data_IF_691136028116
#
_entry.id   IF_691136028116
#
_cell.length_a   1.000
_cell.length_b   1.000
_cell.length_c   1.000
_cell.angle_alpha   90.00
_cell.angle_beta   90.00
_cell.angle_gamma   90.00
#
_symmetry.space_group_name_H-M   'P 1'
#
loop_
_entity.id
_entity.type
_entity.pdbx_description
1 polymer ?
#
# COMPACT_ATOMS: atom_id res chain seq x y z
N UNK A 1 -23.87 -11.22 -13.30
CA UNK A 1 -23.08 -10.35 -13.46
C UNK A 1 -23.08 -9.17 -14.00
N UNK A 2 -23.20 -7.73 -13.16
CA UNK A 2 -23.86 -6.91 -13.26
C UNK A 2 -23.00 -5.87 -14.40
N UNK A 3 -23.24 -5.24 -15.49
CA UNK A 3 -22.71 -4.65 -16.19
C UNK A 3 -22.99 -3.14 -15.62
N UNK A 4 -21.70 -2.72 -14.90
CA UNK A 4 -21.27 -1.84 -14.54
C UNK A 4 -20.94 -0.75 -15.81
N UNK A 5 -21.71 0.79 -15.53
CA UNK A 5 -21.23 1.24 -17.02
C UNK A 5 -19.43 1.84 -17.34
N UNK A 6 -19.02 1.74 -18.06
CA UNK A 6 -17.57 2.08 -17.88
C UNK A 6 -16.67 3.76 -17.84
N UNK A 7 -18.30 4.24 -17.30
CA UNK A 7 -17.36 5.63 -17.05
C UNK A 7 -17.43 5.95 -15.68
N UNK A 8 -18.00 4.94 -14.63
CA UNK A 8 -18.22 5.27 -13.31
C UNK A 8 -16.33 4.99 -12.53
N UNK A 9 -15.88 4.10 -13.53
CA UNK A 9 -14.19 4.32 -13.19
C UNK A 9 -13.56 5.36 -13.53
N UNK A 10 -13.25 6.27 -13.17
CA UNK A 10 -12.60 7.40 -12.95
C UNK A 10 -11.32 6.95 -13.85
N UNK A 11 -10.22 7.17 -14.81
CA UNK A 11 -9.39 6.32 -15.17
C UNK A 11 -7.76 7.10 -14.55
N UNK A 12 -8.52 8.38 -14.04
CA UNK A 12 -7.36 9.44 -13.69
C UNK A 12 -6.45 8.44 -12.67
N UNK A 13 -5.03 8.27 -12.93
CA UNK A 13 -4.73 7.29 -11.92
C UNK A 13 -4.27 8.64 -11.16
N UNK A 14 -4.83 8.32 -9.55
CA UNK A 14 -5.06 9.47 -9.04
C UNK A 14 -3.38 9.48 -8.27
N UNK A 15 -3.03 10.39 -8.01
CA UNK A 15 -2.35 10.57 -6.65
C UNK A 15 -2.93 9.72 -5.57
N UNK A 16 -2.46 8.45 -5.34
CA UNK A 16 -3.23 7.53 -4.24
C UNK A 16 -2.05 7.02 -3.77
N UNK A 17 -1.71 7.09 -2.41
CA UNK A 17 -1.48 6.47 -1.59
C UNK A 17 -0.87 5.21 -1.73
N UNK A 18 0.42 4.56 -1.60
CA UNK A 18 0.54 3.28 -0.76
C UNK A 18 0.35 2.78 0.10
N UNK A 19 -0.02 1.94 0.11
CA UNK A 19 -0.32 0.69 1.45
C UNK A 19 0.46 -0.33 1.15
N UNK A 20 0.43 -1.04 2.49
CA UNK A 20 1.66 -2.39 2.40
C UNK A 20 1.62 -3.14 3.90
N UNK A 21 1.42 -3.75 3.78
CA UNK A 21 0.65 -5.08 4.88
C UNK A 21 1.31 -6.37 4.80
N UNK A 22 2.27 -6.57 5.97
CA UNK A 22 2.81 -8.19 6.03
C UNK A 22 2.19 -8.91 8.00
N UNK A 23 1.74 -10.28 7.46
CA UNK A 23 1.90 -11.35 8.96
C UNK A 23 2.51 -12.21 8.43
N UNK A 24 4.30 -12.23 9.65
CA UNK A 24 5.32 -13.30 9.30
C UNK A 24 5.80 -13.50 10.46
N UNK A 25 5.36 -14.29 11.08
CA UNK A 25 5.99 -15.06 12.70
C UNK A 25 7.39 -15.15 12.50
N UNK A 26 8.04 -15.00 13.69
CA UNK A 26 9.39 -15.28 13.43
C UNK A 26 10.09 -14.43 12.81
N UNK A 27 9.88 -13.49 11.99
CA UNK A 27 10.31 -12.36 10.70
C UNK A 27 10.60 -10.94 11.44
N UNK A 28 11.38 -10.42 10.90
CA UNK A 28 11.71 -8.34 11.57
C UNK A 28 10.25 -8.01 10.04
N UNK A 29 8.65 -8.14 10.70
CA UNK A 29 7.94 -7.47 10.17
C UNK A 29 8.16 -6.06 9.68
N UNK A 30 9.11 -4.86 10.63
CA UNK A 30 9.35 -3.99 10.92
C UNK A 30 10.17 -3.24 9.28
N UNK A 31 10.88 -4.52 9.21
CA UNK A 31 12.41 -4.13 7.93
C UNK A 31 11.38 -4.65 6.86
N UNK A 32 10.48 -5.79 7.25
CA UNK A 32 9.60 -5.96 5.70
C UNK A 32 8.45 -4.66 5.23
N UNK A 33 8.00 -4.50 5.96
CA UNK A 33 7.51 -2.98 6.04
C UNK A 33 7.78 -2.00 5.51
N UNK A 34 9.17 -1.46 5.63
CA UNK A 34 10.38 -0.84 5.72
C UNK A 34 10.03 -0.84 3.88
N UNK A 35 11.12 -2.23 2.95
CA UNK A 35 10.89 -2.51 1.83
C UNK A 35 9.82 -2.46 1.32
N UNK A 36 8.48 -3.06 1.46
CA UNK A 36 7.48 -2.87 1.21
C UNK A 36 6.74 -1.78 0.47
N UNK A 37 7.21 -0.55 1.68
CA UNK A 37 7.11 0.50 1.58
C UNK A 37 7.68 1.52 0.38
N UNK A 38 9.33 1.01 0.45
CA UNK A 38 9.96 1.29 -0.50
C UNK A 38 9.47 1.00 -1.74
N UNK A 39 9.39 -0.12 -2.23
CA UNK A 39 9.12 -0.48 -3.61
C UNK A 39 7.84 0.22 -3.76
N UNK A 40 7.41 0.84 -2.93
CA UNK A 40 5.80 1.66 -3.69
C UNK A 40 5.57 3.29 -3.97
N UNK A 41 7.25 3.64 -3.35
CA UNK A 41 7.48 4.88 -2.81
C UNK A 41 7.15 6.14 -4.05
N UNK A 42 7.09 5.35 -5.24
CA UNK A 42 6.28 6.03 -6.72
C UNK A 42 5.12 6.47 -6.97
N UNK A 43 4.35 6.38 -5.47
CA UNK A 43 2.98 6.13 -4.91
C UNK A 43 2.85 7.63 -4.01
N UNK A 44 4.33 8.13 -4.00
CA UNK A 44 4.30 8.78 -2.80
C UNK A 44 5.23 9.66 -2.23
N UNK A 45 5.84 10.39 -2.51
CA UNK A 45 7.16 11.16 -1.93
C UNK A 45 6.70 12.02 -0.55
N UNK A 46 5.57 12.67 -0.09
CA UNK A 46 5.53 13.83 0.59
C UNK A 46 5.84 13.09 1.98
N UNK A 47 5.51 11.81 2.36
CA UNK A 47 5.58 11.01 3.86
C UNK A 47 5.09 9.31 3.22
N UNK A 48 5.70 8.80 4.62
CA UNK A 48 5.70 7.60 5.13
C UNK A 48 5.19 7.15 6.30
N UNK A 49 4.32 5.99 7.12
CA UNK A 49 4.56 5.77 8.24
C UNK A 49 4.19 4.28 8.11
N UNK A 50 4.34 3.47 9.30
CA UNK A 50 4.66 2.20 9.82
C UNK A 50 3.98 1.90 11.11
N UNK A 51 3.19 1.14 11.39
CA UNK A 51 3.29 0.64 12.59
C UNK A 51 2.71 -0.91 12.58
N UNK A 52 4.05 -1.49 13.80
CA UNK A 52 4.14 -2.87 13.71
C UNK A 52 3.60 -3.50 15.17
N UNK A 53 2.83 -4.44 15.87
CA UNK A 53 2.99 -5.11 17.16
C UNK A 53 3.89 -6.83 17.53
N UNK A 54 3.57 -7.18 18.38
CA UNK A 54 4.32 -8.25 18.40
C UNK A 54 3.34 -9.29 18.92
N UNK A 55 1.85 -8.78 18.85
CA UNK A 55 1.01 -9.82 19.09
C UNK A 55 0.33 -9.52 20.32
#
# INVERSE_FOLDING_TARGET
>A
MPVVPMDVVDPRIGEECGVFGVWAPDEDVAKLTYYGLYALQHRGQEAAGMAVSDG
#
